data_IF_663547378326
#
_entry.id   IF_663547378326
#
_cell.length_a   1.000
_cell.length_b   1.000
_cell.length_c   1.000
_cell.angle_alpha   90.00
_cell.angle_beta   90.00
_cell.angle_gamma   90.00
#
_symmetry.space_group_name_H-M   'P 1'
#
loop_
_entity.id
_entity.type
_entity.pdbx_description
1 polymer ?
#
# COMPACT_ATOMS: atom_id res chain seq x y z
N UNK A 1 -8.98 -3.13 -0.28
CA UNK A 1 -9.49 -4.16 0.77
C UNK A 1 -11.50 -4.67 0.63
N UNK A 2 -11.62 -6.01 0.65
CA UNK A 2 -12.64 -5.98 0.75
C UNK A 2 -13.27 -6.48 2.18
N UNK A 3 -14.33 -5.82 2.71
CA UNK A 3 -14.79 -5.75 4.11
C UNK A 3 -16.45 -5.73 3.91
N UNK A 4 -17.23 -7.02 4.73
CA UNK A 4 -18.71 -7.34 4.18
C UNK A 4 -18.70 -7.40 2.56
N UNK A 5 -18.15 -7.40 2.15
CA UNK A 5 -18.64 -7.58 0.74
C UNK A 5 -18.11 -6.04 -0.05
N UNK A 6 -18.11 -5.03 0.63
CA UNK A 6 -17.66 -3.44 -0.13
C UNK A 6 -16.10 -3.34 -0.02
N UNK A 7 -15.79 -2.65 -1.30
CA UNK A 7 -14.58 -2.28 -1.44
C UNK A 7 -14.10 -1.18 -0.43
N UNK A 8 -12.87 -0.98 0.42
CA UNK A 8 -12.59 -0.21 1.37
C UNK A 8 -11.20 0.33 1.49
N UNK A 9 -11.00 1.54 0.68
CA UNK A 9 -9.66 2.18 1.07
C UNK A 9 -9.31 3.17 2.13
N UNK A 10 -8.11 2.71 2.36
CA UNK A 10 -7.38 3.16 3.81
C UNK A 10 -6.10 4.68 3.27
N UNK A 11 -5.87 5.55 3.57
CA UNK A 11 -4.25 5.62 3.72
C UNK A 11 -3.36 5.13 4.72
N UNK A 12 -2.56 5.02 4.09
CA UNK A 12 -1.11 4.10 5.30
C UNK A 12 -0.12 4.89 5.11
N UNK A 13 0.91 4.52 5.66
CA UNK A 13 1.92 5.44 5.82
C UNK A 13 2.83 4.17 5.74
N UNK A 14 3.91 3.90 4.54
CA UNK A 14 4.46 2.23 4.35
C UNK A 14 5.77 2.89 3.97
N UNK A 15 6.68 1.55 3.73
CA UNK A 15 7.77 1.84 3.35
C UNK A 15 7.69 0.29 2.70
N UNK A 16 9.08 0.39 1.85
CA UNK A 16 9.20 -1.05 0.53
C UNK A 16 10.47 -2.08 1.87
N UNK A 17 10.73 -2.93 2.28
CA UNK A 17 11.39 -4.38 2.61
C UNK A 17 11.32 -5.06 1.34
N UNK A 18 12.38 -5.86 1.22
CA UNK A 18 12.92 -7.07 0.52
C UNK A 18 11.95 -7.57 -0.72
N UNK A 19 11.30 -6.85 -1.52
CA UNK A 19 10.42 -6.84 -2.74
C UNK A 19 9.10 -6.82 -2.20
N UNK A 20 8.72 -6.64 -0.57
CA UNK A 20 7.36 -6.21 -0.61
C UNK A 20 6.84 -5.15 0.40
N UNK A 21 5.81 -4.58 0.62
CA UNK A 21 5.24 -3.12 1.46
C UNK A 21 4.88 -3.46 2.39
N UNK A 22 5.73 -2.84 3.31
CA UNK A 22 5.09 -3.02 4.99
C UNK A 22 4.96 -1.29 5.77
N UNK A 23 3.40 -1.55 6.51
CA UNK A 23 2.72 -0.98 6.86
C UNK A 23 2.53 -1.61 8.54
N UNK A 24 2.07 -0.41 8.97
CA UNK A 24 1.54 -0.43 10.57
C UNK A 24 0.78 0.30 11.09
N UNK A 25 -0.48 -0.76 11.56
CA UNK A 25 -1.72 -0.58 11.67
C UNK A 25 -2.35 -0.95 13.24
N UNK A 26 -3.01 -0.29 14.04
CA UNK A 26 -3.66 -0.75 15.35
C UNK A 26 -4.33 -1.68 15.18
N UNK A 27 -4.61 -2.50 16.62
CA UNK A 27 -5.58 -3.44 16.30
C UNK A 27 -7.37 -2.69 16.71
N UNK A 28 -8.05 -3.07 16.31
CA UNK A 28 -9.32 -2.96 16.85
C UNK A 28 -9.83 -1.52 15.31
N UNK A 29 -8.95 -1.22 14.72
CA UNK A 29 -9.15 -0.43 13.55
C UNK A 29 -10.18 -1.24 12.16
N UNK A 30 -10.60 -0.92 11.43
CA UNK A 30 -11.65 -0.92 10.29
C UNK A 30 -10.33 -1.69 9.35
N UNK A 31 -9.04 -0.68 9.13
CA UNK A 31 -8.03 -1.43 9.23
C UNK A 31 -7.56 -2.87 9.04
N UNK A 32 -7.45 -2.99 10.34
CA UNK A 32 -6.90 -4.24 10.41
C UNK A 32 -8.07 -5.69 10.46
N UNK A 33 -8.96 -4.88 10.34
CA UNK A 33 -10.11 -6.10 10.16
C UNK A 33 -10.00 -6.17 9.02
N UNK A 34 -9.35 -5.20 7.73
CA UNK A 34 -9.69 -5.78 6.61
C UNK A 34 -8.61 -6.28 5.77
N UNK A 35 -7.72 -6.28 6.61
CA UNK A 35 -5.80 -7.13 6.38
C UNK A 35 -6.20 -8.35 6.49
N UNK A 36 -7.13 -8.63 6.81
CA UNK A 36 -7.76 -10.68 7.31
C UNK A 36 -7.93 -10.86 6.30
N UNK A 37 -8.95 -10.42 5.05
CA UNK A 37 -9.26 -10.48 4.19
C UNK A 37 -8.49 -11.03 2.88
N UNK A 38 -7.32 -11.13 3.17
CA UNK A 38 -5.87 -11.99 2.63
C UNK A 38 -5.57 -11.19 1.34
N UNK A 39 -6.92 -10.46 0.77
CA UNK A 39 -6.32 -10.15 -1.12
C UNK A 39 -6.76 -8.14 -0.45
N UNK A 40 -5.19 -7.92 -1.35
CA UNK A 40 -5.34 -6.41 -0.87
C UNK A 40 -4.83 -5.89 -2.24
N UNK A 41 -5.39 -4.55 -2.59
CA UNK A 41 -4.56 -3.57 -3.28
C UNK A 41 -3.97 -2.36 -2.84
N UNK A 42 -2.71 -2.15 -2.97
CA UNK A 42 -1.66 -1.16 -2.56
C UNK A 42 -1.63 -0.03 -4.04
N UNK A 43 -1.50 0.80 -3.75
CA UNK A 43 -1.70 2.18 -4.69
C UNK A 43 -0.58 3.52 -3.65
N UNK A 44 0.24 3.77 -4.86
CA UNK A 44 1.05 4.93 -4.18
C UNK A 44 1.38 5.62 -5.82
N UNK A 45 1.04 6.63 -5.56
CA UNK A 45 1.54 7.65 -6.77
C UNK A 45 2.57 8.72 -6.54
N UNK A 46 3.02 9.44 -7.33
CA UNK A 46 3.56 11.21 -7.31
C UNK A 46 3.76 11.98 -8.48
N UNK A 47 4.02 13.03 -8.13
CA UNK A 47 3.64 13.91 -9.27
C UNK A 47 4.91 15.02 -9.18
N UNK A 48 5.12 15.89 -10.10
CA UNK A 48 5.40 17.33 -10.81
C UNK A 48 4.99 17.79 -11.36
N UNK A 49 5.84 19.48 -11.83
CA UNK A 49 5.19 19.75 -12.86
C UNK A 49 5.04 19.65 -14.17
N UNK A 50 5.87 18.30 -14.80
CA UNK A 50 5.82 18.21 -15.93
C UNK A 50 5.25 16.83 -16.24
N UNK A 51 4.86 16.01 -15.31
CA UNK A 51 4.49 14.85 -15.52
C UNK A 51 4.01 13.82 -13.91
N UNK A 52 3.83 13.08 -14.18
CA UNK A 52 3.76 11.58 -12.73
C UNK A 52 3.41 10.13 -12.96
N UNK A 53 3.85 9.38 -11.89
CA UNK A 53 3.85 8.41 -11.97
C UNK A 53 2.66 7.87 -10.82
N UNK A 54 2.54 6.25 -11.40
CA UNK A 54 1.33 5.34 -10.38
C UNK A 54 1.69 3.90 -10.29
N UNK A 55 2.06 3.44 -9.21
CA UNK A 55 2.18 1.87 -8.89
C UNK A 55 0.67 1.35 -8.20
N UNK A 56 0.33 0.17 -9.03
CA UNK A 56 -0.66 -0.62 -8.37
C UNK A 56 0.02 -2.01 -8.26
N UNK A 57 0.38 -2.40 -6.77
CA UNK A 57 0.05 -3.70 -6.67
C UNK A 57 -0.98 -4.59 -5.88
N UNK A 58 -0.99 -5.93 -6.63
CA UNK A 58 -1.99 -6.54 -6.45
C UNK A 58 -1.57 -8.03 -5.31
N UNK A 59 -1.51 -8.52 -4.46
CA UNK A 59 -1.03 -9.13 -3.75
C UNK A 59 -1.87 -9.09 -1.89
N UNK A 60 -1.14 -10.39 -1.44
CA UNK A 60 -1.54 -10.79 -0.16
C UNK A 60 -1.29 -9.91 1.05
N UNK A 61 -1.77 -9.42 2.21
CA UNK A 61 -1.45 -9.35 3.17
C UNK A 61 -1.65 -9.81 4.28
N UNK A 62 -0.22 -10.05 5.08
CA UNK A 62 -0.08 -10.95 6.18
C UNK A 62 0.06 -9.78 7.63
N UNK A 63 -0.16 -10.29 8.76
CA UNK A 63 0.17 -9.50 9.87
C UNK A 63 0.88 -9.96 10.06
N UNK A 64 2.29 -9.88 10.87
CA UNK A 64 3.75 -10.01 11.55
C UNK A 64 3.22 -10.46 12.47
N UNK A 65 3.60 -12.04 13.18
CA UNK A 65 3.62 -12.06 14.45
C UNK A 65 4.84 -12.76 15.38
N UNK A 66 5.63 -13.29 14.56
CA UNK A 66 6.98 -13.64 15.14
C UNK A 66 7.85 -12.96 15.76
N UNK A 67 8.36 -12.55 16.57
CA UNK A 67 9.45 -11.83 17.28
C UNK A 67 10.59 -11.79 15.73
N UNK A 68 11.02 -12.20 15.42
CA UNK A 68 11.96 -12.53 14.43
C UNK A 68 11.23 -11.76 13.34
N UNK A 69 10.07 -11.86 12.72
CA UNK A 69 9.72 -10.72 11.43
C UNK A 69 9.32 -9.69 12.35
N UNK A 70 9.47 -9.25 13.47
CA UNK A 70 8.85 -7.87 13.70
C UNK A 70 10.23 -6.97 14.10
N UNK A 71 10.89 -7.61 14.88
CA UNK A 71 12.74 -7.68 14.69
C UNK A 71 13.30 -6.77 13.17
N UNK A 72 13.02 -7.64 11.98
CA UNK A 72 13.68 -7.52 10.82
C UNK A 72 12.56 -6.59 10.42
N UNK A 73 11.13 -6.25 10.66
CA UNK A 73 10.78 -4.89 9.93
C UNK A 73 11.02 -3.99 10.66
N UNK A 74 11.24 -4.05 12.13
CA UNK A 74 11.82 -2.65 12.99
C UNK A 74 13.24 -1.86 12.30
N UNK A 75 13.93 -2.79 11.54
CA UNK A 75 14.72 -2.42 10.61
C UNK A 75 14.57 -1.65 9.16
N UNK A 76 13.35 -1.35 8.61
CA UNK A 76 13.00 -1.17 8.01
C UNK A 76 12.84 0.63 7.87
N UNK A 77 12.53 1.47 9.20
CA UNK A 77 12.72 2.99 9.57
C UNK A 77 11.15 3.00 8.99
N UNK A 78 10.45 2.38 9.48
CA UNK A 78 9.16 2.84 9.42
C UNK A 78 8.63 3.28 10.83
N UNK A 79 8.54 4.67 10.97
CA UNK A 79 7.94 5.49 12.03
C UNK A 79 6.60 5.88 12.27
N UNK A 80 6.20 5.60 13.32
CA UNK A 80 4.82 5.97 13.92
C UNK A 80 4.50 7.43 14.00
N UNK A 81 3.68 8.61 13.33
CA UNK A 81 3.42 9.57 13.61
C UNK A 81 3.08 9.72 15.12
N UNK A 82 2.49 9.19 15.71
CA UNK A 82 1.43 8.94 17.24
C UNK A 82 2.14 7.60 17.68
N UNK A 83 3.24 7.30 18.72
CA UNK A 83 3.15 6.36 19.58
C UNK A 83 1.76 5.95 20.59
N UNK A 84 1.61 5.41 19.47
CA UNK A 84 0.04 4.14 20.01
C UNK A 84 0.35 2.98 20.55
N UNK A 85 -0.38 2.20 21.47
CA UNK A 85 0.04 1.01 22.12
C UNK A 85 -1.15 -0.16 21.45
N UNK A 86 0.28 -0.96 21.20
CA UNK A 86 -0.18 -2.13 19.94
C UNK A 86 -0.18 -1.62 18.21
N UNK A 87 0.70 -1.43 17.16
CA UNK A 87 0.91 -1.56 16.65
C UNK A 87 1.59 -2.83 16.12
N UNK A 88 0.64 -3.05 15.05
CA UNK A 88 0.72 -4.25 13.84
C UNK A 88 1.77 -4.23 13.02
N UNK A 89 2.68 -5.29 12.99
CA UNK A 89 3.48 -5.18 10.84
C UNK A 89 2.25 -5.74 10.11
N UNK A 90 1.49 -5.04 9.24
CA UNK A 90 1.08 -5.56 7.81
C UNK A 90 2.23 -5.74 6.75
N UNK A 91 2.23 -7.07 6.37
CA UNK A 91 3.24 -7.03 4.63
C UNK A 91 2.42 -7.60 3.94
N UNK A 92 2.60 -6.51 2.82
CA UNK A 92 2.10 -7.04 1.36
C UNK A 92 2.90 -7.68 0.32
N UNK A 93 2.58 -8.74 0.02
CA UNK A 93 3.64 -9.90 -0.57
C UNK A 93 3.19 -9.61 -1.65
N UNK A 94 3.42 -8.98 -2.76
CA UNK A 94 3.42 -8.75 -4.18
C UNK A 94 3.09 -9.47 -5.38
N UNK A 95 1.77 -10.21 -5.69
CA UNK A 95 1.43 -11.51 -6.77
C UNK A 95 1.62 -10.62 -7.92
N UNK A 96 1.43 -9.27 -8.02
CA UNK A 96 1.52 -8.51 -9.62
C UNK A 96 2.02 -6.88 -8.98
N UNK A 97 2.55 -6.62 -9.92
CA UNK A 97 2.72 -5.25 -9.72
C UNK A 97 2.41 -4.33 -10.88
N UNK A 98 1.75 -3.13 -11.29
CA UNK A 98 1.58 -2.55 -12.67
C UNK A 98 2.44 -1.11 -11.95
N UNK A 99 2.73 -0.41 -12.89
CA UNK A 99 3.02 1.14 -12.94
C UNK A 99 3.37 1.39 -14.23
N UNK A 100 2.53 2.91 -14.10
CA UNK A 100 2.36 3.82 -15.54
C UNK A 100 3.00 4.92 -15.13
N UNK A 101 3.64 5.57 -16.39
CA UNK A 101 4.33 7.30 -16.18
C UNK A 101 3.65 7.88 -17.36
N UNK A 102 3.24 9.17 -16.94
CA UNK A 102 2.48 9.90 -17.50
C UNK A 102 2.82 11.41 -17.69
N UNK A 103 3.14 11.95 -18.92
CA UNK A 103 3.45 13.01 -18.90
C UNK A 103 2.68 14.65 -18.82
N UNK A 104 2.60 15.08 -18.16
CA UNK A 104 1.51 16.46 -18.33
C UNK A 104 1.78 17.36 -19.51
N UNK A 105 0.44 17.49 -20.10
CA UNK A 105 0.35 18.35 -21.49
C UNK A 105 -1.05 18.93 -21.86
N UNK A 106 -1.77 19.49 -22.75
CA UNK A 106 -2.82 19.55 -23.18
C UNK A 106 -3.69 18.48 -23.33
N UNK A 107 -4.41 18.49 -23.07
CA UNK A 107 -5.51 17.51 -23.85
C UNK A 107 -5.15 17.35 -25.13
N UNK A 108 -5.01 16.17 -25.97
CA UNK A 108 -4.57 16.63 -27.88
C UNK A 108 -6.56 16.88 -27.67
N UNK A 109 -6.33 18.14 -28.73
CA UNK A 109 -7.44 18.56 -29.23
C UNK A 109 -8.37 17.31 -30.09
N UNK A 110 -9.15 16.52 -29.61
CA UNK A 110 -9.36 15.45 -30.38
C UNK A 110 -9.37 14.07 -29.40
N UNK A 111 -10.62 13.72 -28.93
CA UNK A 111 -10.53 12.15 -28.02
C UNK A 111 -10.55 11.35 -28.74
N UNK A 112 -8.95 10.72 -28.41
CA UNK A 112 -8.42 9.35 -28.98
C UNK A 112 -7.71 8.99 -28.14
N UNK A 113 -8.46 7.98 -27.35
CA UNK A 113 -7.48 7.52 -25.95
C UNK A 113 -7.33 5.82 -26.83
N UNK A 114 -5.40 6.10 -26.70
CA UNK A 114 -5.19 4.79 -27.42
C UNK A 114 -5.02 3.18 -26.19
N UNK A 115 -5.62 2.32 -26.81
CA UNK A 115 -6.62 1.05 -26.21
C UNK A 115 -4.58 0.30 -25.70
#
# INVERSE_FOLDING_TARGET
MVIDGRPEIFPINFVTQRGTVLFRTAEGTKLFGAVVSDQVLFEADDYNDIGGWSVVVRGAAQVLSTSVEIDEADGAGLYPWIPTLKLHYVRIIPAQITGRRFVFGREPDGGHVPG
#
